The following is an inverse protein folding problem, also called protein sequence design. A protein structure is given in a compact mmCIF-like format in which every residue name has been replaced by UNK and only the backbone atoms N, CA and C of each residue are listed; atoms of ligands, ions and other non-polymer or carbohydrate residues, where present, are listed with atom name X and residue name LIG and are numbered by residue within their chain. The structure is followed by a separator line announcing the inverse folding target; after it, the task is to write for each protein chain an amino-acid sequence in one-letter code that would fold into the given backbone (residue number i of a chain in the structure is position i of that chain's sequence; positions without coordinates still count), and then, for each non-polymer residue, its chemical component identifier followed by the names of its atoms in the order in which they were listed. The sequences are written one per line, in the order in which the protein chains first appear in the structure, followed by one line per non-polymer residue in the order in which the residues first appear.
data_IF_698855714055
#
_entry.id   IF_698855714055
#
_cell.length_a   1.000
_cell.length_b   1.000
_cell.length_c   1.000
_cell.angle_alpha   90.00
_cell.angle_beta   90.00
_cell.angle_gamma   90.00
#
_symmetry.space_group_name_H-M   'P 1'
#
loop_
_entity.id
_entity.type
_entity.pdbx_description
1 polymer ?
#
# COMPACT_ATOMS: atom_id res chain seq x y z
N UNK A 1 25.15 -1.25 -27.24
CA UNK A 1 24.43 0.05 -26.96
C UNK A 1 24.61 0.88 -25.98
N UNK A 2 25.22 1.85 -26.10
CA UNK A 2 25.42 3.18 -25.37
C UNK A 2 23.82 3.99 -25.33
N UNK A 3 23.60 4.29 -23.93
CA UNK A 3 22.84 5.24 -23.61
C UNK A 3 23.38 6.38 -23.18
N UNK A 4 23.59 7.51 -23.90
CA UNK A 4 24.18 8.98 -23.72
C UNK A 4 23.10 10.10 -23.23
N UNK A 5 23.20 10.13 -22.12
CA UNK A 5 21.98 11.33 -20.97
C UNK A 5 22.96 12.16 -20.97
N UNK A 6 22.46 13.40 -21.47
CA UNK A 6 22.76 14.89 -21.96
C UNK A 6 22.19 16.01 -21.18
N UNK A 7 21.83 16.08 -19.39
CA UNK A 7 21.94 17.00 -19.00
C UNK A 7 22.11 17.33 -17.14
N UNK A 8 24.11 17.67 -17.44
CA UNK A 8 24.77 18.25 -16.69
C UNK A 8 25.00 19.55 -16.72
N UNK A 9 24.31 20.64 -16.51
CA UNK A 9 24.45 21.89 -16.23
C UNK A 9 24.10 22.30 -15.08
N UNK A 10 25.03 22.96 -14.05
CA UNK A 10 24.09 23.69 -12.58
C UNK A 10 24.82 25.04 -13.50
N UNK A 11 24.04 26.05 -13.44
CA UNK A 11 24.09 27.38 -13.01
C UNK A 11 22.89 27.79 -12.29
N UNK A 12 24.08 28.77 -11.03
CA UNK A 12 22.90 29.29 -9.98
C UNK A 12 22.29 30.90 -10.43
N UNK A 13 21.03 30.60 -10.75
CA UNK A 13 20.48 32.35 -10.59
C UNK A 13 18.74 32.13 -10.32
N UNK A 14 18.73 33.25 -9.26
CA UNK A 14 17.28 33.31 -8.60
C UNK A 14 16.16 32.78 -8.53
N UNK A 15 15.47 32.81 -7.77
CA UNK A 15 14.03 32.19 -7.14
C UNK A 15 12.97 32.75 -8.20
N UNK A 16 12.61 34.01 -8.55
CA UNK A 16 11.27 35.09 -8.86
C UNK A 16 10.90 34.84 -10.24
N UNK A 17 11.48 33.73 -10.76
CA UNK A 17 10.78 34.00 -12.72
C UNK A 17 10.50 32.86 -13.23
N UNK A 18 10.64 31.80 -12.41
CA UNK A 18 10.23 30.69 -13.06
C UNK A 18 8.76 29.61 -12.99
N UNK A 19 7.88 30.34 -12.63
CA UNK A 19 6.69 29.85 -11.83
C UNK A 19 6.08 29.56 -13.56
N UNK A 20 6.07 30.75 -14.52
CA UNK A 20 5.33 30.75 -15.93
C UNK A 20 6.55 30.17 -16.97
N UNK A 21 7.77 30.10 -16.54
CA UNK A 21 8.24 28.93 -17.90
C UNK A 21 8.26 27.21 -17.80
N UNK A 22 8.02 27.23 -16.28
CA UNK A 22 7.16 25.72 -16.23
C UNK A 22 6.07 24.56 -16.36
N UNK A 23 5.33 25.56 -17.17
CA UNK A 23 4.04 25.18 -17.73
C UNK A 23 4.09 24.69 -18.81
N UNK A 24 5.48 25.66 -19.93
CA UNK A 24 5.47 25.22 -21.23
C UNK A 24 6.23 24.18 -21.26
N UNK A 25 6.58 23.39 -20.45
CA UNK A 25 7.46 21.92 -20.91
C UNK A 25 6.74 20.31 -20.57
N UNK A 26 5.06 20.88 -20.18
CA UNK A 26 4.68 19.74 -19.48
C UNK A 26 4.08 19.56 -21.60
N UNK A 27 4.67 17.83 -21.84
CA UNK A 27 3.99 17.67 -23.17
C UNK A 27 2.35 17.63 -23.06
N UNK A 28 1.55 18.36 -23.93
CA UNK A 28 0.55 18.75 -23.74
C UNK A 28 -0.44 16.94 -23.22
N UNK A 29 -1.00 16.83 -22.43
CA UNK A 29 -1.65 15.77 -22.04
C UNK A 29 -2.36 15.20 -23.00
N UNK A 30 -3.01 15.72 -24.16
CA UNK A 30 -3.54 15.13 -25.68
C UNK A 30 -2.74 14.57 -26.45
N UNK A 31 -1.80 14.99 -26.51
CA UNK A 31 -0.58 14.80 -27.15
C UNK A 31 -0.08 13.17 -26.28
N UNK A 32 -0.21 13.22 -25.07
CA UNK A 32 0.85 11.84 -24.71
C UNK A 32 -0.56 10.65 -24.55
N UNK A 33 -1.90 10.58 -24.50
CA UNK A 33 -3.17 10.17 -24.81
C UNK A 33 -2.93 9.43 -25.97
N UNK A 34 -2.37 10.54 -26.99
CA UNK A 34 -2.52 9.94 -28.54
C UNK A 34 -1.41 8.93 -28.53
N UNK A 35 0.12 9.49 -28.22
CA UNK A 35 0.52 9.05 -28.16
C UNK A 35 0.80 7.41 -27.50
N UNK A 36 -0.23 7.20 -26.34
CA UNK A 36 -0.32 6.08 -25.81
C UNK A 36 -1.51 4.96 -26.88
N UNK A 37 -2.47 5.93 -26.95
CA UNK A 37 -3.21 5.12 -28.14
C UNK A 37 -2.76 4.69 -29.11
N UNK A 38 -1.93 5.24 -29.62
CA UNK A 38 -1.36 4.70 -31.27
C UNK A 38 0.00 3.66 -30.84
N UNK A 39 0.72 3.89 -29.69
CA UNK A 39 1.75 2.59 -29.33
C UNK A 39 0.94 1.62 -29.03
N UNK A 40 -0.44 1.53 -28.32
CA UNK A 40 -1.01 0.06 -28.12
C UNK A 40 -1.90 -0.35 -29.46
N UNK A 41 -2.14 0.64 -30.04
CA UNK A 41 -2.61 -0.29 -31.89
C UNK A 41 -1.16 -0.69 -32.62
N UNK A 42 -0.01 -0.01 -32.44
CA UNK A 42 0.69 -0.25 -33.26
C UNK A 42 1.81 -1.47 -32.40
N UNK A 43 1.65 -1.89 -31.46
CA UNK A 43 2.22 -2.83 -30.70
C UNK A 43 1.74 -3.83 -29.89
N UNK A 44 0.20 -3.75 -30.24
CA UNK A 44 -0.71 -4.71 -29.52
C UNK A 44 -0.70 -4.51 -28.41
N UNK A 45 -1.61 -5.23 -27.34
CA UNK A 45 -1.87 -5.67 -25.94
C UNK A 45 -1.29 -6.55 -25.45
N UNK A 46 -0.88 -6.82 -24.75
CA UNK A 46 -0.20 -8.09 -23.99
C UNK A 46 -1.12 -9.32 -24.44
N UNK A 47 -2.09 -9.51 -25.24
CA UNK A 47 -2.67 -10.55 -25.39
C UNK A 47 -2.89 -10.55 -26.81
N UNK A 48 -2.90 -12.49 -26.66
CA UNK A 48 -3.40 -12.59 -28.67
C UNK A 48 -4.53 -11.88 -28.86
N UNK A 49 -4.38 -11.83 -30.29
CA UNK A 49 -5.60 -11.46 -30.59
C UNK A 49 -6.98 -12.28 -31.09
N UNK A 50 -8.06 -12.39 -30.63
CA UNK A 50 -9.21 -13.30 -30.41
C UNK A 50 -8.94 -13.69 -28.81
N UNK A 51 -8.27 -13.32 -27.93
CA UNK A 51 -8.16 -13.87 -26.55
C UNK A 51 -9.63 -13.66 -25.91
N UNK A 52 -10.20 -14.48 -25.70
CA UNK A 52 -11.17 -14.27 -24.94
C UNK A 52 -11.15 -15.13 -23.34
N UNK A 53 -10.88 -14.25 -22.70
CA UNK A 53 -10.28 -14.39 -21.32
C UNK A 53 -11.87 -15.40 -20.57
N UNK A 54 -11.96 -16.74 -20.05
CA UNK A 54 -12.78 -17.47 -19.38
C UNK A 54 -12.85 -17.36 -17.97
N UNK A 55 -13.10 -15.76 -17.47
CA UNK A 55 -13.86 -15.26 -16.33
C UNK A 55 -14.88 -15.76 -15.87
N UNK A 56 -15.02 -16.37 -14.74
CA UNK A 56 -16.24 -16.06 -13.83
C UNK A 56 -16.74 -14.65 -13.88
N UNK A 57 -18.31 -15.01 -14.22
CA UNK A 57 -18.54 -13.58 -14.26
C UNK A 57 -19.24 -12.89 -12.67
N UNK A 58 -18.72 -13.63 -11.72
CA UNK A 58 -18.78 -13.77 -10.14
C UNK A 58 -17.75 -14.07 -9.13
N UNK A 59 -17.12 -13.73 -8.69
CA UNK A 59 -15.94 -13.53 -7.70
C UNK A 59 -16.11 -13.69 -6.53
N UNK A 60 -15.87 -14.84 -5.92
CA UNK A 60 -16.46 -14.97 -4.32
C UNK A 60 -14.90 -14.80 -3.41
N UNK A 61 -14.56 -13.53 -3.05
CA UNK A 61 -13.46 -12.94 -2.81
C UNK A 61 -13.74 -12.95 -1.04
N UNK A 62 -12.97 -13.08 -0.47
CA UNK A 62 -13.28 -12.81 1.27
C UNK A 62 -12.26 -11.76 1.54
N UNK A 63 -12.57 -10.66 2.50
CA UNK A 63 -11.52 -9.43 2.84
C UNK A 63 -11.30 -9.78 4.37
N UNK A 64 -11.25 -11.12 5.29
CA UNK A 64 -11.46 -11.29 6.17
C UNK A 64 -10.27 -10.45 6.98
N UNK A 65 -10.05 -9.86 7.77
CA UNK A 65 -9.31 -9.00 8.37
C UNK A 65 -8.98 -9.64 9.88
N UNK A 66 -7.59 -8.99 10.26
CA UNK A 66 -7.14 -9.29 11.64
C UNK A 66 -7.96 -7.60 12.49
N UNK A 67 -8.62 -8.56 13.40
CA UNK A 67 -8.92 -7.28 14.77
C UNK A 67 -8.06 -7.01 15.02
N UNK A 68 -8.37 -5.27 14.64
CA UNK A 68 -7.72 -3.89 14.45
C UNK A 68 -7.64 -3.37 16.24
N UNK A 69 -8.31 -3.45 16.94
CA UNK A 69 -8.84 -3.03 18.16
C UNK A 69 -7.84 -2.86 19.02
N UNK A 70 -6.64 -3.63 19.49
CA UNK A 70 -5.82 -3.37 20.30
C UNK A 70 -4.84 -2.48 19.61
N UNK A 71 -4.73 -2.41 18.23
CA UNK A 71 -3.67 -2.12 17.54
C UNK A 71 -4.73 -0.69 18.04
N UNK A 72 -5.79 0.09 17.68
CA UNK A 72 -6.35 1.10 18.04
C UNK A 72 -6.01 1.89 19.14
N UNK A 73 -6.50 1.17 19.91
CA UNK A 73 -6.09 1.22 21.95
C UNK A 73 -4.74 1.76 21.92
N UNK A 74 -3.84 0.94 21.63
CA UNK A 74 -2.68 1.01 21.78
C UNK A 74 -2.08 2.76 20.99
N UNK A 75 -2.60 2.77 19.91
CA UNK A 75 -2.61 4.21 19.24
C UNK A 75 -2.77 5.32 19.95
N UNK A 76 -4.35 5.38 20.60
CA UNK A 76 -4.80 6.55 20.96
C UNK A 76 -4.38 6.62 22.54
N UNK A 77 -3.72 5.74 22.86
CA UNK A 77 -3.00 5.70 24.38
C UNK A 77 -1.79 7.12 24.47
N UNK A 78 -1.54 6.81 23.30
CA UNK A 78 -0.23 7.59 22.89
C UNK A 78 -0.18 9.34 23.05
N UNK A 79 0.62 9.54 23.75
CA UNK A 79 0.76 10.99 23.91
C UNK A 79 1.42 11.53 22.58
N UNK A 80 1.29 12.88 22.36
CA UNK A 80 1.62 13.57 20.53
C UNK A 80 2.82 13.23 20.52
N UNK A 81 4.23 13.22 21.23
CA UNK A 81 5.69 13.34 21.18
C UNK A 81 5.68 11.91 20.38
N UNK A 82 4.86 10.65 21.17
CA UNK A 82 5.23 9.74 20.54
C UNK A 82 4.78 9.42 19.23
N UNK A 83 3.48 10.09 18.55
CA UNK A 83 3.08 10.07 17.62
C UNK A 83 3.20 10.72 16.77
N UNK A 84 3.90 11.69 17.30
CA UNK A 84 4.83 12.67 16.10
C UNK A 84 6.36 12.01 15.92
N UNK A 85 6.89 11.01 16.78
CA UNK A 85 8.05 10.00 16.48
C UNK A 85 7.42 8.89 15.40
N UNK A 86 6.37 8.34 15.77
CA UNK A 86 6.08 7.31 14.55
C UNK A 86 6.22 8.20 13.19
N UNK A 87 5.17 9.08 13.12
CA UNK A 87 5.04 9.97 11.52
C UNK A 87 6.58 10.29 11.09
N UNK A 88 7.40 10.89 11.98
CA UNK A 88 8.49 11.17 11.08
C UNK A 88 9.41 9.92 10.36
N UNK A 89 9.05 8.31 11.29
CA UNK A 89 9.64 7.45 10.77
C UNK A 89 8.91 6.84 9.51
N UNK A 90 7.49 7.02 9.86
CA UNK A 90 6.83 5.73 9.06
C UNK A 90 5.79 6.80 8.17
N UNK A 91 5.45 7.52 8.44
CA UNK A 91 4.51 8.44 7.60
C UNK A 91 2.84 8.06 8.12
N UNK A 92 1.64 8.43 7.26
CA UNK A 92 0.23 8.15 7.77
C UNK A 92 -0.33 6.87 7.45
N UNK A 93 0.51 6.15 7.28
CA UNK A 93 0.22 4.41 8.32
C UNK A 93 -0.82 4.19 8.97
N UNK A 94 -0.55 4.72 10.62
CA UNK A 94 -1.39 4.61 11.48
C UNK A 94 -3.11 5.17 11.10
N UNK A 95 -3.83 5.73 10.24
CA UNK A 95 -4.91 5.98 9.84
C UNK A 95 -5.22 4.64 8.91
N UNK A 96 -5.00 3.77 8.58
CA UNK A 96 -5.35 2.81 8.08
C UNK A 96 -5.56 2.08 9.33
N UNK A 97 -5.54 1.51 10.15
CA UNK A 97 -6.50 1.11 11.93
C UNK A 97 -7.77 1.82 11.97
N UNK A 98 -8.19 3.11 11.45
CA UNK A 98 -9.26 3.31 11.23
C UNK A 98 -10.37 3.58 10.01
N UNK A 99 -9.65 3.22 9.23
CA UNK A 99 -10.24 2.57 7.63
C UNK A 99 -11.31 1.50 7.69
N UNK A 100 -12.62 1.56 7.88
CA UNK A 100 -13.26 0.60 7.82
C UNK A 100 -13.19 -0.13 6.35
N UNK A 101 -13.39 -1.59 6.16
CA UNK A 101 -13.56 -1.98 5.46
C UNK A 101 -14.85 -2.52 5.11
N UNK A 102 -15.35 -2.32 3.78
CA UNK A 102 -16.83 -2.29 3.32
C UNK A 102 -16.55 -3.70 2.38
N UNK A 103 -16.56 -4.85 2.93
CA UNK A 103 -16.73 -5.98 2.74
C UNK A 103 -17.59 -6.48 1.06
N UNK A 104 -18.83 -5.58 0.76
CA UNK A 104 -19.67 -5.50 0.25
C UNK A 104 -19.13 -4.97 -1.29
N UNK A 105 -18.60 -3.38 -0.69
CA UNK A 105 -18.09 -2.51 -1.39
C UNK A 105 -16.71 -3.47 -2.13
N UNK A 106 -15.99 -4.09 -1.55
CA UNK A 106 -14.49 -4.45 -1.74
C UNK A 106 -14.05 -5.34 -2.96
N UNK A 107 -15.84 -6.39 -2.51
CA UNK A 107 -16.32 -7.21 -3.57
C UNK A 107 -16.78 -7.25 -4.91
N UNK A 108 -17.48 -6.26 -5.04
CA UNK A 108 -17.88 -5.48 -5.82
C UNK A 108 -16.88 -4.95 -7.03
N UNK A 109 -15.92 -4.19 -6.27
CA UNK A 109 -14.49 -3.50 -7.35
C UNK A 109 -13.97 -4.58 -7.33
N UNK A 110 -13.57 -5.76 -6.72
CA UNK A 110 -12.86 -7.36 -7.27
C UNK A 110 -13.81 -7.86 -8.82
N UNK A 111 -14.56 -7.40 -9.03
CA UNK A 111 -15.76 -8.19 -10.14
C UNK A 111 -14.97 -7.48 -10.93
N UNK A 112 -14.58 -6.01 -11.06
CA UNK A 112 -14.00 -4.93 -12.15
C UNK A 112 -12.48 -5.68 -12.81
N UNK A 113 -11.99 -6.60 -11.66
CA UNK A 113 -10.43 -6.45 -11.61
C UNK A 113 -10.27 -7.40 -13.28
N UNK A 114 -9.34 -7.20 -13.86
CA UNK A 114 -8.93 -8.27 -15.23
C UNK A 114 -7.58 -8.52 -15.15
N UNK A 115 -7.79 -9.68 -14.75
CA UNK A 115 -6.51 -10.34 -14.62
C UNK A 115 -5.17 -10.23 -15.82
N UNK A 116 -6.20 -10.41 -16.68
CA UNK A 116 -5.33 -10.44 -18.23
C UNK A 116 -4.11 -9.13 -18.15
N UNK A 117 -5.13 -8.04 -17.90
CA UNK A 117 -4.01 -6.50 -17.95
C UNK A 117 -3.90 -6.10 -16.34
N UNK A 118 -3.71 -6.76 -15.59
CA UNK A 118 -3.71 -6.15 -14.05
C UNK A 118 -4.22 -4.81 -13.78
N UNK A 119 -5.29 -4.49 -14.49
CA UNK A 119 -6.08 -3.40 -13.69
C UNK A 119 -7.50 -3.71 -13.36
N UNK A 120 -7.95 -2.40 -13.26
CA UNK A 120 -9.39 -1.94 -13.46
C UNK A 120 -10.13 -1.84 -14.39
N UNK A 121 -11.19 -2.31 -14.82
CA UNK A 121 -12.11 -1.75 -16.23
C UNK A 121 -13.69 -1.52 -16.05
N UNK A 122 -14.08 -0.35 -16.32
CA UNK A 122 -15.03 -0.12 -16.15
C UNK A 122 -15.69 0.06 -17.41
N UNK A 123 -15.97 -0.47 -17.86
CA UNK A 123 -16.97 -0.72 -19.67
C UNK A 123 -15.70 0.01 -20.09
N UNK A 124 -15.29 1.07 -21.07
CA UNK A 124 -14.25 1.48 -21.71
C UNK A 124 -13.04 2.19 -20.95
N UNK A 125 -12.70 1.99 -19.59
CA UNK A 125 -11.96 2.98 -18.76
C UNK A 125 -10.86 1.69 -18.04
N UNK A 126 -10.12 1.52 -17.79
CA UNK A 126 -8.78 1.44 -17.14
C UNK A 126 -8.51 2.22 -16.10
N UNK A 127 -8.39 1.59 -15.05
CA UNK A 127 -7.95 2.37 -13.98
C UNK A 127 -6.99 1.13 -12.82
N UNK A 128 -5.67 1.58 -12.24
CA UNK A 128 -5.11 1.07 -11.24
C UNK A 128 -4.33 1.89 -10.54
N UNK A 129 -4.17 1.32 -9.37
CA UNK A 129 -3.11 1.87 -8.40
C UNK A 129 -1.99 2.15 -8.68
N UNK A 130 -1.17 3.71 -8.83
CA UNK A 130 0.01 4.19 -8.93
C UNK A 130 0.80 3.37 -7.80
N UNK A 131 2.65 3.69 -7.99
CA UNK A 131 3.37 3.96 -7.02
C UNK A 131 3.16 5.54 -6.40
N UNK A 132 2.85 6.74 -6.79
CA UNK A 132 2.89 8.12 -6.67
C UNK A 132 1.93 8.15 -5.79
N UNK A 133 0.83 7.40 -6.51
CA UNK A 133 -0.52 7.15 -5.62
C UNK A 133 0.03 7.20 -4.16
N UNK A 134 -0.09 5.46 -4.03
CA UNK A 134 0.28 4.80 -2.70
C UNK A 134 1.44 5.73 -1.97
N UNK A 135 2.39 6.11 -2.69
CA UNK A 135 3.07 7.51 -2.11
C UNK A 135 2.54 8.24 -1.45
N UNK A 136 2.03 9.30 -2.07
CA UNK A 136 0.83 10.44 -1.32
C UNK A 136 0.18 9.60 -0.36
N UNK A 137 -0.78 8.42 -0.33
CA UNK A 137 -1.48 7.77 0.46
C UNK A 137 -0.77 7.49 1.88
N UNK A 138 0.46 7.18 1.45
CA UNK A 138 1.19 6.79 3.10
C UNK A 138 2.09 7.59 3.56
N UNK A 139 2.51 8.96 2.31
CA UNK A 139 2.96 9.93 3.03
C UNK A 139 3.96 9.95 4.09
N UNK A 140 5.25 8.89 3.64
CA UNK A 140 6.23 8.58 4.75
C UNK A 140 7.20 9.73 4.38
N UNK A 141 7.92 10.52 4.97
CA UNK A 141 9.26 11.40 4.53
C UNK A 141 10.53 10.38 4.47
N UNK A 142 10.62 9.35 5.73
CA UNK A 142 11.83 8.32 5.74
C UNK A 142 12.16 8.00 4.26
N UNK A 143 11.16 7.77 3.26
CA UNK A 143 11.15 6.66 2.21
C UNK A 143 11.76 7.65 0.84
N UNK A 144 12.72 7.11 0.47
CA UNK A 144 13.28 7.79 -1.24
C UNK A 144 12.53 6.86 -2.07
N UNK A 145 11.80 7.61 -2.68
CA UNK A 145 11.13 7.24 -4.11
C UNK A 145 11.65 6.61 -4.83
N UNK A 146 13.17 6.67 -5.45
CA UNK A 146 13.77 6.04 -6.02
C UNK A 146 14.65 4.84 -5.82
N UNK A 147 13.86 4.14 -4.28
CA UNK A 147 14.58 2.82 -4.22
C UNK A 147 13.75 1.86 -3.94
N UNK A 148 13.29 1.17 -4.80
CA UNK A 148 12.04 -0.21 -4.40
C UNK A 148 12.46 -1.07 -3.72
N UNK A 149 11.98 -1.98 -2.77
CA UNK A 149 12.39 -3.17 -1.87
C UNK A 149 12.50 -4.24 -3.41
N UNK A 150 13.94 -4.39 -3.05
CA UNK A 150 14.31 -6.02 -3.91
C UNK A 150 14.62 -6.96 -3.16
N UNK A 151 14.03 -8.16 -2.89
CA UNK A 151 14.85 -9.02 -1.91
C UNK A 151 16.38 -9.37 -1.89
N UNK A 152 17.46 -9.30 -1.19
CA UNK A 152 18.61 -9.13 -1.54
C UNK A 152 18.98 -10.88 -1.40
N UNK A 153 20.01 -11.04 -1.90
CA UNK A 153 20.45 -12.54 -2.13
C UNK A 153 21.22 -13.03 -0.62
N UNK A 154 21.45 -12.56 0.38
CA UNK A 154 22.07 -12.25 1.25
C UNK A 154 21.11 -12.06 2.78
N UNK A 155 19.83 -12.04 2.82
CA UNK A 155 18.68 -11.88 4.13
C UNK A 155 19.36 -12.24 5.41
N UNK A 156 19.26 -11.84 5.81
CA UNK A 156 19.86 -12.18 7.46
C UNK A 156 18.43 -13.10 8.18
N UNK A 157 18.90 -14.03 9.09
CA UNK A 157 18.04 -14.78 9.88
C UNK A 157 16.80 -13.92 10.24
N UNK A 158 15.92 -14.90 10.32
CA UNK A 158 14.45 -14.05 10.44
C UNK A 158 14.28 -13.65 12.67
N UNK A 159 15.43 -14.42 13.00
CA UNK A 159 15.57 -14.14 14.48
C UNK A 159 16.57 -12.88 14.57
N UNK A 160 17.57 -12.71 13.67
CA UNK A 160 18.48 -11.97 13.40
C UNK A 160 18.00 -10.37 13.36
N UNK A 161 16.87 -10.46 12.35
CA UNK A 161 16.10 -9.32 12.09
C UNK A 161 15.15 -8.43 13.08
N UNK A 162 14.63 -9.69 13.58
CA UNK A 162 13.52 -9.20 15.27
C UNK A 162 14.37 -9.08 15.86
N UNK A 163 15.48 -9.70 16.59
CA UNK A 163 16.27 -9.18 17.74
C UNK A 163 17.03 -7.40 17.44
N UNK A 164 17.42 -6.83 16.35
CA UNK A 164 17.36 -5.85 15.97
C UNK A 164 16.23 -4.62 15.99
N UNK A 165 15.13 -5.27 15.54
CA UNK A 165 13.96 -4.59 15.78
C UNK A 165 13.16 -4.22 16.79
N UNK A 166 13.24 -5.20 17.76
CA UNK A 166 12.80 -5.58 18.99
C UNK A 166 13.56 -5.15 20.20
N UNK A 167 14.70 -4.96 19.64
CA UNK A 167 15.68 -5.13 21.15
C UNK A 167 16.03 -6.06 22.03
N UNK A 168 14.99 -7.36 21.48
CA UNK A 168 14.77 -8.36 22.74
C UNK A 168 16.00 -9.56 22.42
N UNK A 169 16.91 -10.47 23.35
CA UNK A 169 17.58 -11.43 22.80
C UNK A 169 17.46 -12.09 22.37
N UNK A 170 18.37 -13.14 22.11
CA UNK A 170 17.92 -14.07 20.70
C UNK A 170 17.26 -15.41 21.38
N UNK A 171 17.31 -15.77 22.75
CA UNK A 171 16.26 -16.63 23.24
C UNK A 171 15.14 -16.27 23.12
N UNK A 172 14.86 -14.95 23.93
CA UNK A 172 13.21 -14.11 23.85
C UNK A 172 12.55 -14.84 22.10
N UNK A 173 13.67 -14.18 21.50
CA UNK A 173 13.11 -13.80 20.02
C UNK A 173 12.79 -15.36 19.60
N UNK A 174 13.68 -16.32 20.09
CA UNK A 174 13.78 -17.73 19.29
C UNK A 174 12.61 -18.58 20.09
N UNK A 175 11.99 -18.26 21.08
CA UNK A 175 11.28 -18.76 22.15
C UNK A 175 9.78 -18.74 21.72
N UNK A 176 9.72 -17.94 20.43
CA UNK A 176 8.04 -16.96 20.22
C UNK A 176 7.83 -16.79 18.78
N UNK A 177 8.99 -17.33 18.13
CA UNK A 177 8.79 -17.89 16.69
C UNK A 177 7.75 -19.05 16.30
N UNK A 178 7.05 -18.75 15.49
CA UNK A 178 6.10 -20.28 15.20
C UNK A 178 6.30 -20.15 13.91
N UNK A 179 6.25 -21.66 13.39
CA UNK A 179 5.94 -22.23 11.73
C UNK A 179 4.70 -21.95 12.07
N UNK A 180 3.57 -21.14 10.90
CA UNK A 180 2.74 -20.96 10.45
C UNK A 180 2.46 -21.54 8.37
N UNK A 181 1.98 -22.46 8.11
CA UNK A 181 1.80 -22.54 6.74
C UNK A 181 3.55 -22.94 6.41
N UNK A 182 3.71 -22.21 5.02
CA UNK A 182 4.93 -22.15 4.79
C UNK A 182 6.08 -21.40 5.44
N UNK A 183 5.64 -20.46 6.32
CA UNK A 183 6.10 -19.40 6.87
C UNK A 183 6.32 -19.33 8.41
N UNK A 184 7.74 -18.93 8.54
CA UNK A 184 7.93 -18.24 10.25
C UNK A 184 7.08 -16.94 10.39
N UNK A 185 6.83 -17.38 12.05
CA UNK A 185 6.05 -16.07 12.30
C UNK A 185 5.83 -15.78 13.57
N UNK A 186 5.80 -14.46 13.68
CA UNK A 186 5.73 -13.82 15.49
C UNK A 186 4.62 -13.74 15.47
N UNK A 187 3.49 -14.19 16.68
CA UNK A 187 2.21 -13.82 17.45
C UNK A 187 2.12 -12.29 17.19
N UNK A 188 0.78 -11.78 16.96
CA UNK A 188 0.79 -10.73 17.48
C UNK A 188 1.08 -10.62 18.56
N UNK A 189 -0.28 -11.40 19.97
CA UNK A 189 -0.09 -11.10 21.23
C UNK A 189 1.35 -11.04 22.16
N UNK A 190 2.44 -11.70 21.26
CA UNK A 190 3.98 -11.01 21.85
C UNK A 190 4.28 -9.95 21.30
N UNK A 191 4.35 -9.00 20.36
CA UNK A 191 4.39 -7.95 19.91
C UNK A 191 3.86 -6.81 20.31
N UNK A 192 2.64 -6.84 21.23
CA UNK A 192 1.45 -6.28 21.65
C UNK A 192 2.14 -5.90 23.36
N UNK A 193 2.15 -7.36 23.66
CA UNK A 193 3.11 -7.40 25.22
C UNK A 193 4.46 -6.38 25.11
N UNK A 194 5.26 -6.18 23.82
CA UNK A 194 6.37 -5.74 24.19
C UNK A 194 6.63 -4.91 23.89
N UNK A 195 5.12 -3.84 23.22
CA UNK A 195 5.06 -2.18 23.22
C UNK A 195 4.12 -1.82 24.32
N UNK A 196 3.80 -2.24 24.81
CA UNK A 196 3.54 -2.27 26.22
C UNK A 196 4.73 -2.11 27.33
N UNK A 197 5.50 -3.03 27.37
CA UNK A 197 6.55 -2.94 28.52
C UNK A 197 7.89 -2.66 28.13
N UNK A 198 7.64 -2.34 26.90
CA UNK A 198 9.82 -2.03 26.64
C UNK A 198 9.94 -1.00 26.57
N UNK A 199 11.29 -0.98 27.50
CA UNK A 199 11.52 0.85 28.10
C UNK A 199 12.08 1.60 26.89
N UNK A 200 12.92 1.36 26.00
CA UNK A 200 12.76 2.03 24.98
C UNK A 200 12.11 2.25 24.15
N UNK A 201 11.44 3.92 24.33
CA UNK A 201 10.51 4.01 23.21
C UNK A 201 10.25 4.36 21.71
N UNK A 202 11.79 4.10 20.70
CA UNK A 202 11.95 4.32 19.83
C UNK A 202 11.58 2.62 18.96
N UNK A 203 11.95 1.79 20.33
CA UNK A 203 11.39 0.08 20.14
C UNK A 203 9.74 -0.11 19.85
N UNK A 204 9.56 0.39 20.95
CA UNK A 204 7.91 0.34 21.14
C UNK A 204 7.55 0.59 19.77
N UNK A 205 7.71 1.82 18.87
CA UNK A 205 7.45 2.39 17.88
C UNK A 205 7.35 1.61 16.89
N UNK A 206 8.65 1.13 16.49
CA UNK A 206 9.34 0.67 15.65
C UNK A 206 8.58 -1.20 15.40
N UNK A 207 8.31 -1.64 16.87
CA UNK A 207 7.33 -2.63 16.35
C UNK A 207 6.18 -2.47 16.52
N UNK A 208 5.05 -1.36 17.08
CA UNK A 208 4.32 -0.99 16.61
C UNK A 208 3.83 -1.11 14.97
N UNK A 209 4.92 -0.26 14.56
CA UNK A 209 4.83 -0.39 13.00
C UNK A 209 5.08 -1.57 12.24
N UNK A 210 6.16 -2.62 12.60
CA UNK A 210 5.96 -3.95 12.21
C UNK A 210 4.53 -4.31 12.36
N UNK A 211 3.61 -4.43 13.39
CA UNK A 211 2.64 -4.93 13.35
C UNK A 211 1.50 -4.47 12.28
N UNK A 212 1.84 -3.39 12.02
CA UNK A 212 1.00 -2.94 11.30
C UNK A 212 1.41 -3.01 9.87
N UNK A 213 2.50 -3.41 9.64
CA UNK A 213 3.08 -4.09 8.29
C UNK A 213 2.64 -5.52 8.31
N UNK A 214 2.31 -6.13 9.23
CA UNK A 214 2.13 -7.61 9.16
C UNK A 214 1.16 -7.88 8.97
N UNK A 215 0.14 -6.98 9.93
CA UNK A 215 -1.30 -7.35 9.89
C UNK A 215 -2.30 -6.91 9.44
N UNK A 216 -2.04 -5.73 8.75
CA UNK A 216 -2.68 -4.55 8.47
C UNK A 216 -2.20 -4.75 6.31
N UNK A 217 -0.94 -4.49 6.23
CA UNK A 217 -0.36 -4.31 5.03
C UNK A 217 -0.44 -5.54 3.93
N UNK A 218 0.46 -6.58 5.20
CA UNK A 218 1.05 -7.81 4.60
C UNK A 218 0.10 -9.14 5.25
N UNK A 219 -1.30 -9.12 5.40
CA UNK A 219 -1.85 -9.79 6.13
C UNK A 219 -2.08 -11.65 5.84
N UNK A 220 -0.57 -11.90 5.48
CA UNK A 220 -0.34 -13.24 5.57
C UNK A 220 -1.42 -14.21 6.04
N UNK A 221 -1.15 -14.05 7.71
CA UNK A 221 -1.54 -15.03 8.53
C UNK A 221 -1.99 -14.15 9.21
N UNK A 222 -3.16 -14.56 9.88
CA UNK A 222 -3.75 -13.98 11.01
C UNK A 222 -3.49 -14.16 12.35
N UNK A 223 -3.57 -12.78 12.95
CA UNK A 223 -2.63 -12.64 14.15
C UNK A 223 -1.09 -13.03 14.19
N UNK A 224 -0.61 -12.84 13.02
CA UNK A 224 0.91 -13.05 13.17
C UNK A 224 1.15 -12.12 12.21
N UNK A 225 2.65 -11.76 12.58
CA UNK A 225 3.91 -11.16 11.18
C UNK A 225 4.62 -11.79 10.81
N UNK A 226 4.68 -11.79 9.27
CA UNK A 226 5.30 -13.18 8.62
C UNK A 226 6.75 -12.66 8.55
N UNK A 227 8.09 -13.87 8.23
CA UNK A 227 9.48 -13.36 8.35
C UNK A 227 9.46 -12.21 6.98
N UNK A 228 8.77 -12.46 6.22
CA UNK A 228 9.02 -11.47 4.94
C UNK A 228 8.56 -10.15 5.08
N UNK A 229 7.60 -10.13 6.07
CA UNK A 229 7.46 -8.45 6.18
C UNK A 229 8.52 -7.74 6.96
N UNK A 230 9.12 -8.88 7.94
CA UNK A 230 10.57 -8.35 8.52
C UNK A 230 11.90 -8.49 7.71
N UNK A 231 11.95 -8.81 6.49
CA UNK A 231 12.43 -8.55 5.26
C UNK A 231 12.75 -6.95 4.92
N UNK A 232 11.18 -6.78 4.95
CA UNK A 232 10.96 -4.96 3.76
C UNK A 232 11.28 -4.52 5.11
N UNK A 233 11.46 -4.80 6.67
CA UNK A 233 10.96 -3.56 7.72
C UNK A 233 12.31 -3.15 7.44
N UNK A 234 13.31 -3.93 7.75
CA UNK A 234 14.77 -3.95 7.82
C UNK A 234 15.39 -2.87 6.53
N UNK A 235 14.51 -2.98 5.31
CA UNK A 235 15.21 -1.91 4.56
C UNK A 235 14.54 -0.75 4.72
N UNK A 236 13.15 -0.47 5.22
CA UNK A 236 12.84 0.67 5.37
C UNK A 236 13.73 1.68 6.03
N UNK A 237 14.49 1.40 6.99
CA UNK A 237 15.40 1.89 7.49
C UNK A 237 16.86 2.12 6.63
N UNK A 238 16.81 1.93 5.51
CA UNK A 238 17.41 2.29 4.38
C UNK A 238 16.90 2.97 3.05
N UNK A 239 16.45 4.04 3.89
CA UNK A 239 15.29 4.34 2.08
C UNK A 239 14.66 3.86 1.07
N UNK A 240 14.05 2.04 1.76
CA UNK A 240 13.86 1.86 0.64
C UNK A 240 12.10 1.97 0.65
N UNK A 241 11.28 2.02 -0.39
CA UNK A 241 10.20 2.54 -0.18
C UNK A 241 9.21 0.91 -0.32
N UNK A 242 8.32 0.56 0.59
CA UNK A 242 7.55 -0.74 0.60
C UNK A 242 6.31 -0.88 -0.68
N UNK A 243 5.51 0.66 -1.13
CA UNK A 243 5.04 1.04 -2.20
C UNK A 243 4.63 -0.44 -3.38
N UNK A 244 6.34 -0.28 -3.92
CA UNK A 244 5.85 -1.48 -5.54
C UNK A 244 5.75 -3.11 -4.64
N UNK A 245 6.38 -3.42 -3.47
CA UNK A 245 5.67 -4.40 -2.58
C UNK A 245 4.43 -5.10 -2.31
N UNK A 246 3.76 -3.60 -2.01
CA UNK A 246 2.23 -3.49 -1.63
C UNK A 246 1.49 -3.58 -2.88
N UNK A 247 2.12 -2.71 -3.91
CA UNK A 247 0.95 -2.97 -5.00
C UNK A 247 1.26 -4.34 -5.49
N UNK A 248 2.61 -5.01 -6.00
CA UNK A 248 2.56 -6.27 -6.18
C UNK A 248 2.06 -7.22 -5.19
N UNK A 249 1.71 -7.28 -4.07
CA UNK A 249 0.89 -8.13 -3.08
C UNK A 249 -0.32 -8.06 -3.88
N UNK A 250 -1.04 -6.62 -3.42
CA UNK A 250 -2.65 -6.45 -4.03
C UNK A 250 -2.64 -7.44 -5.21
N UNK A 251 -1.61 -7.01 -6.28
CA UNK A 251 -2.15 -6.94 -7.95
C UNK A 251 -1.75 -8.82 -8.10
N UNK A 252 -1.17 -9.56 -7.16
CA UNK A 252 -0.97 -10.96 -7.21
C UNK A 252 -1.94 -11.89 -6.58
N UNK A 253 -2.69 -11.19 -5.34
CA UNK A 253 -3.84 -11.20 -4.52
C UNK A 253 -5.18 -10.81 -5.57
N UNK A 254 -4.99 -10.22 -5.89
CA UNK A 254 -6.52 -10.02 -7.40
C UNK A 254 -6.61 -11.00 -8.43
N UNK A 255 -5.27 -11.03 -8.57
CA UNK A 255 -5.37 -12.19 -9.98
C UNK A 255 -5.44 -13.19 -9.62
N UNK A 256 -4.93 -13.76 -8.37
CA UNK A 256 -5.09 -15.27 -7.76
C UNK A 256 -6.75 -15.17 -7.56
N UNK A 257 -7.22 -14.34 -6.74
CA UNK A 257 -9.22 -14.56 -6.40
C UNK A 257 -9.83 -14.24 -7.64
N UNK A 258 -9.39 -13.71 -8.73
CA UNK A 258 -10.14 -13.69 -9.88
C UNK A 258 -10.17 -14.72 -10.96
N UNK A 259 -9.00 -15.08 -10.77
CA UNK A 259 -8.77 -16.56 -11.49
C UNK A 259 -9.46 -18.01 -11.20
N UNK A 260 -9.22 -17.71 -9.99
CA UNK A 260 -9.75 -18.85 -9.16
C UNK A 260 -11.35 -18.92 -9.15
N UNK A 261 -11.67 -17.92 -9.31
CA UNK A 261 -13.30 -17.34 -9.09
C UNK A 261 -13.41 -17.37 -7.72
N UNK A 262 -13.16 -17.56 -6.44
CA UNK A 262 -12.91 -17.26 -5.01
C UNK A 262 -11.69 -16.93 -4.24
N UNK A 263 -11.79 -17.15 -3.25
CA UNK A 263 -10.06 -17.19 -2.61
C UNK A 263 -10.30 -15.83 -1.42
N UNK A 264 -9.04 -15.67 -0.58
CA UNK A 264 -8.99 -14.70 0.37
C UNK A 264 -8.10 -13.69 -0.08
N UNK A 265 -8.29 -12.28 -0.19
CA UNK A 265 -7.71 -11.36 -0.67
C UNK A 265 -6.55 -11.10 0.64
N UNK A 266 -5.53 -11.20 0.36
CA UNK A 266 -4.47 -10.83 1.02
C UNK A 266 -3.58 -9.57 0.44
N UNK A 267 -3.23 -8.61 1.03
CA UNK A 267 -2.75 -6.86 0.65
C UNK A 267 -3.91 -6.10 1.64
N UNK A 268 -2.86 -5.01 1.45
CA UNK A 268 -4.05 -3.82 1.98
C UNK A 268 -5.12 -3.52 1.65
N UNK A 269 -6.23 -3.98 2.37
CA UNK A 269 -7.36 -3.53 1.49
C UNK A 269 -7.94 -1.97 2.20
N UNK A 270 -7.51 -1.76 2.90
CA UNK A 270 -7.29 -0.08 3.17
C UNK A 270 -7.15 1.04 2.44
N UNK A 271 -5.61 0.44 1.94
CA UNK A 271 -5.21 1.43 0.79
C UNK A 271 -5.93 1.23 -0.46
N UNK A 272 -5.91 0.29 -0.78
CA UNK A 272 -7.02 -0.06 -1.84
C UNK A 272 -8.46 0.14 -1.82
N UNK A 273 -9.64 0.37 -0.99
CA UNK A 273 -10.03 1.44 -0.72
C UNK A 273 -9.74 2.68 -0.82
N UNK A 274 -8.98 2.89 0.09
CA UNK A 274 -8.68 4.50 -0.23
C UNK A 274 -8.63 4.74 -1.10
N UNK A 275 -7.51 4.44 -2.30
CA UNK A 275 -7.45 4.80 -3.47
C UNK A 275 -8.65 5.06 -4.11
N UNK A 276 -9.43 3.97 -4.55
CA UNK A 276 -11.10 3.91 -5.09
C UNK A 276 -11.57 4.61 -4.94
N UNK A 277 -11.95 5.19 -3.17
CA UNK A 277 -12.44 6.49 -2.69
C UNK A 277 -11.92 7.66 -3.64
N UNK A 278 -10.53 7.85 -3.68
CA UNK A 278 -10.24 9.27 -4.02
C UNK A 278 -10.53 9.33 -5.58
N UNK A 279 -10.70 8.59 -6.50
CA UNK A 279 -10.94 8.14 -7.64
C UNK A 279 -12.82 8.52 -7.83
N UNK A 280 -13.43 7.57 -7.11
CA UNK A 280 -15.04 7.81 -7.63
C UNK A 280 -15.71 9.01 -6.57
N UNK A 281 -15.46 9.04 -5.18
CA UNK A 281 -16.30 9.77 -4.48
C UNK A 281 -15.60 11.30 -5.05
N UNK A 282 -16.66 12.38 -5.78
CA UNK A 282 -16.67 13.38 -5.59
C UNK A 282 -16.43 14.17 -4.08
N UNK A 283 -15.36 14.31 -3.76
CA UNK A 283 -15.44 15.46 -2.25
C UNK A 283 -15.76 16.52 -2.91
N UNK A 284 -17.06 17.09 -2.49
CA UNK A 284 -17.34 18.27 -2.85
C UNK A 284 -16.66 19.23 -2.27
N UNK A 285 -15.24 19.81 -3.26
CA UNK A 285 -14.46 20.88 -3.08
C UNK A 285 -12.76 20.49 -2.35
N UNK A 286 -12.27 19.14 -3.28
CA UNK A 286 -10.56 19.36 -2.94
C UNK A 286 -10.63 18.79 -4.57
N UNK A 287 -10.59 19.38 -5.63
CA UNK A 287 -9.74 19.70 -6.63
C UNK A 287 -8.52 19.82 -6.27
N UNK A 288 -7.58 18.84 -6.32
CA UNK A 288 -6.28 19.34 -6.44
C UNK A 288 -5.10 19.53 -5.09
N UNK A 289 -5.01 18.98 -4.19
CA UNK A 289 -4.40 18.59 -2.86
C UNK A 289 -3.92 17.45 -2.48
N UNK A 290 -3.48 16.72 -3.94
CA UNK A 290 -3.26 15.38 -3.70
C UNK A 290 -1.49 15.36 -3.41
N UNK A 291 -0.60 16.82 -3.68
CA UNK A 291 0.70 16.82 -3.65
C UNK A 291 0.96 18.04 -2.60
N UNK A 292 0.30 18.11 -1.47
CA UNK A 292 0.86 18.94 -0.23
C UNK A 292 1.10 17.98 0.72
N UNK A 293 2.49 18.55 1.54
CA UNK A 293 3.11 17.59 2.28
C UNK A 293 2.17 18.14 3.42
N UNK A 294 1.72 19.20 3.73
CA UNK A 294 0.60 19.20 4.93
C UNK A 294 -1.11 18.40 4.48
N UNK A 295 -1.10 17.80 3.84
CA UNK A 295 -2.20 17.15 3.39
C UNK A 295 -2.22 15.57 3.88
N UNK A 296 -2.80 15.00 4.36
CA UNK A 296 -2.86 13.61 4.52
C UNK A 296 -4.05 12.80 3.81
N UNK A 297 -4.48 12.50 2.77
CA UNK A 297 -5.48 11.79 2.16
C UNK A 297 -6.34 10.60 2.89
N UNK A 298 -5.51 9.78 3.68
CA UNK A 298 -5.86 9.09 4.64
C UNK A 298 -6.12 9.56 5.99
N UNK A 299 -5.92 10.77 6.36
CA UNK A 299 -6.73 11.34 7.41
C UNK A 299 -8.20 11.74 6.80
N UNK A 300 -8.40 12.54 5.95
CA UNK A 300 -9.49 12.91 5.47
C UNK A 300 -10.59 11.91 5.34
N UNK A 301 -9.96 10.54 4.42
CA UNK A 301 -10.82 9.27 3.93
C UNK A 301 -11.23 8.65 5.35
N UNK A 302 -10.76 9.05 6.99
CA UNK A 302 -11.36 8.68 7.78
C UNK A 302 -12.12 9.90 8.71
N UNK A 303 -11.74 11.00 8.33
CA UNK A 303 -13.02 12.02 8.70
C UNK A 303 -14.12 11.71 8.38
N UNK A 304 -14.36 11.42 7.03
CA UNK A 304 -15.77 11.95 6.12
C UNK A 304 -16.25 10.16 7.03
N UNK A 305 -17.76 11.02 6.91
CA UNK A 305 -19.03 9.77 7.54
C UNK A 305 -19.32 9.31 6.31
N UNK A 306 -19.63 7.98 6.18
CA UNK A 306 -19.81 7.05 5.16
C UNK A 306 -21.08 6.04 5.46
N UNK A 307 -21.72 5.80 4.27
CA UNK A 307 -23.43 5.29 4.46
C UNK A 307 -22.61 3.58 4.24
N UNK A 308 -22.78 2.82 5.36
CA UNK A 308 -22.64 1.21 6.34
C UNK A 308 -23.59 0.67 5.06
N UNK A 309 -24.63 0.82 4.53
CA UNK A 309 -25.50 -0.09 4.66
C UNK A 309 -26.01 -0.02 3.13
N UNK A 310 -24.73 -0.50 2.72
CA UNK A 310 -25.13 -0.91 1.19
C UNK A 310 -24.89 -2.03 0.70
N UNK A 311 -25.46 -3.02 0.34
CA UNK A 311 -25.84 -4.20 -0.95
C UNK A 311 -24.89 -4.39 -1.68
N UNK A 312 -23.72 -4.80 -1.92
CA UNK A 312 -22.95 -5.81 -3.53
C UNK A 312 -23.56 -5.09 -4.19
N UNK A 313 -24.76 -6.06 -4.69
CA UNK A 313 -25.69 -5.88 -6.34
C UNK A 313 -25.25 -4.25 -5.88
N UNK A 314 -25.77 -3.63 -5.28
CA UNK A 314 -26.14 -2.29 -5.60
C UNK A 314 -25.15 -1.39 -5.82
N UNK A 315 -23.79 -1.90 -4.80
CA UNK A 315 -22.53 -1.65 -5.10
C UNK A 315 -22.21 -1.73 -6.50
N UNK A 316 -22.24 -2.63 -7.31
CA UNK A 316 -22.42 -3.18 -8.41
C UNK A 316 -22.90 -2.63 -9.80
N UNK A 317 -24.19 -2.02 -9.05
CA UNK A 317 -25.02 -1.12 -10.18
C UNK A 317 -24.37 0.73 -10.47
N UNK A 318 -23.66 1.04 -8.99
CA UNK A 318 -23.36 2.16 -9.04
C UNK A 318 -22.03 2.42 -9.37
N UNK A 319 -21.02 1.39 -9.40
CA UNK A 319 -19.53 1.37 -10.06
C UNK A 319 -19.83 0.80 -11.77
#
# INVERSE_FOLDING_TARGET
MRFSSPYSRREMYSPESNSVRFLDRVEDNAAVRVWSEKTQQEKGDSLAEGYESELWDFTRISVTQNDLRELREIWSSWNDETKQLFYCNYGDLPYLLGIKVDKYLFRALAQFWNPAYSCFTFGGIDLVPTVEEYMALLNCPSIQADRAYSRPVNVPPFVKKLIRITGMSEQWVAARIKQKGDSKCIPWGNLRDLILAHPDLKKRVDVFALSIYGLVVFPKALGYVDEAVSDLFDRLDKGTTPVPAILAETFRSLNACRRAGEGRFIGCAQLLLAWFHSHFWKAEKVSYRVFSRDYSPLRELVATSRRDDVSEEKWIAIL
#
